data_IF_234900320737
#
_entry.id   IF_234900320737
#
_cell.length_a   1.000
_cell.length_b   1.000
_cell.length_c   1.000
_cell.angle_alpha   90.00
_cell.angle_beta   90.00
_cell.angle_gamma   90.00
#
_symmetry.space_group_name_H-M   'P 1'
#
loop_
_entity.id
_entity.type
_entity.pdbx_description
1 polymer ?
#
# COMPACT_ATOMS: atom_id res chain seq x y z
N UNK A 1 -16.46 8.98 -5.00
CA UNK A 1 -15.12 9.95 -4.83
C UNK A 1 -15.75 11.01 -3.89
N UNK A 2 -15.93 11.42 -2.66
CA UNK A 2 -15.65 11.83 -2.06
C UNK A 2 -14.46 12.96 -2.51
N UNK A 3 -14.47 14.36 -2.90
CA UNK A 3 -13.52 15.44 -2.79
C UNK A 3 -12.78 15.68 -1.34
N UNK A 4 -11.83 14.69 -0.86
CA UNK A 4 -11.09 15.00 0.12
C UNK A 4 -10.26 15.76 -0.37
N UNK A 5 -10.49 17.16 0.25
CA UNK A 5 -9.94 18.02 -0.05
C UNK A 5 -8.47 17.78 0.74
N UNK A 6 -7.38 17.67 0.74
CA UNK A 6 -6.20 17.78 1.69
C UNK A 6 -6.34 19.00 2.43
N UNK A 7 -5.32 18.96 3.67
CA UNK A 7 -5.62 19.78 4.76
C UNK A 7 -4.71 20.72 3.87
N UNK A 8 -5.67 22.40 4.44
CA UNK A 8 -4.61 23.83 3.75
C UNK A 8 -3.48 23.93 4.22
N UNK A 9 -2.30 23.60 3.62
CA UNK A 9 -1.27 23.69 3.93
C UNK A 9 -1.10 25.03 3.96
N UNK A 10 -1.06 25.95 5.07
CA UNK A 10 -0.92 27.09 4.60
C UNK A 10 1.19 27.78 3.85
N UNK A 11 0.29 28.33 3.15
CA UNK A 11 1.72 29.25 2.35
C UNK A 11 2.52 30.03 3.17
N UNK A 12 3.66 29.56 3.04
CA UNK A 12 5.19 30.09 3.38
C UNK A 12 5.88 30.65 2.09
N UNK A 13 5.64 31.69 1.62
CA UNK A 13 6.77 32.83 1.04
C UNK A 13 7.93 32.93 1.76
N UNK A 14 9.43 32.11 1.20
CA UNK A 14 10.87 32.46 1.68
C UNK A 14 11.09 33.23 0.98
N UNK A 15 10.86 34.24 1.05
CA UNK A 15 11.67 36.02 0.71
C UNK A 15 12.98 36.09 1.12
N UNK A 16 13.77 34.40 1.18
CA UNK A 16 15.28 34.25 1.37
C UNK A 16 16.05 33.47 0.85
N UNK A 17 16.98 34.29 -0.38
CA UNK A 17 17.75 33.71 -1.23
C UNK A 17 18.60 32.33 -0.23
N UNK A 18 18.51 31.27 -0.80
CA UNK A 18 19.50 30.05 -0.18
C UNK A 18 20.90 30.52 -0.15
N UNK A 19 21.69 30.50 0.83
CA UNK A 19 23.09 30.91 0.88
C UNK A 19 23.60 30.60 -0.08
N UNK A 20 24.71 31.72 -0.03
CA UNK A 20 25.66 31.13 -1.02
C UNK A 20 26.59 30.26 -0.80
N UNK A 21 26.85 29.70 0.65
CA UNK A 21 28.01 28.74 1.16
C UNK A 21 27.47 28.11 2.04
N UNK A 22 27.51 26.93 2.34
CA UNK A 22 26.90 25.85 3.38
C UNK A 22 28.47 25.02 3.47
N UNK A 23 28.67 25.17 5.04
CA UNK A 23 30.26 24.50 6.04
C UNK A 23 29.55 23.52 6.87
N UNK A 24 30.61 22.29 6.92
CA UNK A 24 29.73 21.08 7.46
C UNK A 24 31.86 20.97 8.06
N UNK A 25 31.86 20.55 9.48
CA UNK A 25 33.02 19.80 10.01
C UNK A 25 32.42 18.69 11.42
N UNK A 26 32.89 18.11 11.73
CA UNK A 26 32.88 16.95 12.74
C UNK A 26 34.17 17.39 13.52
N UNK A 27 33.58 17.88 15.18
CA UNK A 27 34.63 17.66 16.25
C UNK A 27 35.39 16.43 16.57
N UNK A 28 36.53 16.72 16.92
CA UNK A 28 37.10 15.52 17.61
C UNK A 28 36.94 15.77 19.27
N UNK A 29 37.83 14.30 19.92
CA UNK A 29 38.30 14.69 20.68
C UNK A 29 36.37 14.56 22.12
N UNK A 30 35.44 13.67 21.59
CA UNK A 30 34.09 13.58 22.33
C UNK A 30 34.56 12.13 23.11
N UNK A 31 34.01 12.29 23.92
CA UNK A 31 34.18 11.00 25.07
C UNK A 31 33.33 9.68 24.37
N UNK A 32 33.74 8.34 24.79
CA UNK A 32 32.48 7.71 24.59
C UNK A 32 31.24 7.48 25.68
N UNK A 33 30.30 7.63 25.02
CA UNK A 33 29.28 8.03 26.18
C UNK A 33 28.18 6.72 26.88
N UNK A 34 28.65 7.39 28.18
CA UNK A 34 27.21 5.99 28.76
C UNK A 34 26.20 7.01 29.49
N UNK A 35 25.34 5.62 30.31
CA UNK A 35 23.87 6.58 30.80
C UNK A 35 24.68 7.22 31.38
N UNK A 36 23.75 8.54 31.58
CA UNK A 36 23.87 9.49 32.77
C UNK A 36 24.92 10.29 32.56
N UNK A 37 25.62 10.30 31.42
CA UNK A 37 26.71 11.51 30.87
C UNK A 37 26.70 12.62 30.64
N UNK A 38 26.85 13.89 31.49
CA UNK A 38 26.20 14.97 30.66
C UNK A 38 26.92 15.49 29.01
N UNK A 39 25.78 14.96 28.21
CA UNK A 39 26.23 14.99 26.51
C UNK A 39 26.21 16.85 26.78
N UNK A 40 25.79 17.42 27.49
CA UNK A 40 25.17 19.00 26.35
C UNK A 40 26.80 19.12 26.69
N UNK A 41 27.26 19.15 28.25
CA UNK A 41 28.66 20.17 28.52
C UNK A 41 29.58 19.36 27.13
N UNK A 42 29.88 17.91 27.21
CA UNK A 42 30.82 17.18 26.79
C UNK A 42 31.02 17.90 25.13
N UNK A 43 29.70 18.32 24.59
CA UNK A 43 29.06 18.50 23.46
C UNK A 43 29.90 20.28 23.41
N UNK A 44 29.70 21.23 24.47
CA UNK A 44 29.75 22.56 24.71
C UNK A 44 31.00 23.11 24.77
N UNK A 45 32.54 21.44 25.38
CA UNK A 45 33.23 21.72 25.71
C UNK A 45 34.51 21.53 24.08
N UNK A 46 33.74 20.50 23.99
CA UNK A 46 34.21 19.69 21.94
C UNK A 46 34.07 21.08 21.12
N UNK A 47 33.05 21.82 21.31
CA UNK A 47 32.29 22.62 20.08
C UNK A 47 33.06 24.15 20.33
N UNK A 48 33.16 24.20 21.95
CA UNK A 48 34.08 25.51 21.92
C UNK A 48 35.73 25.65 21.62
N UNK A 49 36.11 24.49 22.04
CA UNK A 49 37.53 23.57 21.86
C UNK A 49 37.78 24.10 20.26
N UNK A 50 36.99 23.62 19.56
CA UNK A 50 37.18 23.22 18.11
C UNK A 50 37.68 24.57 17.07
N UNK A 51 38.29 24.58 16.28
CA UNK A 51 39.01 26.03 15.33
C UNK A 51 37.72 26.64 15.05
N UNK A 52 36.49 26.08 14.42
CA UNK A 52 35.53 27.10 14.10
C UNK A 52 34.62 27.68 15.47
N UNK A 53 34.78 27.12 16.27
CA UNK A 53 33.37 27.23 17.26
C UNK A 53 32.16 27.13 17.01
N UNK A 54 31.55 27.37 18.03
CA UNK A 54 29.73 27.15 17.83
C UNK A 54 29.66 28.72 17.78
N UNK A 55 28.50 29.36 16.68
CA UNK A 55 27.87 30.61 17.02
C UNK A 55 26.44 30.56 16.33
N UNK A 56 25.64 31.94 16.53
CA UNK A 56 24.01 31.92 16.19
C UNK A 56 24.36 31.41 14.58
N UNK A 57 23.04 30.51 14.70
CA UNK A 57 22.64 30.16 13.18
C UNK A 57 23.26 28.71 13.13
N UNK A 58 23.76 28.05 13.84
CA UNK A 58 24.75 26.68 13.51
C UNK A 58 23.86 25.35 13.54
N UNK A 59 23.40 24.88 12.96
CA UNK A 59 22.59 23.21 13.14
C UNK A 59 23.68 22.17 13.55
N UNK A 60 23.52 21.62 14.93
CA UNK A 60 24.42 20.65 15.68
C UNK A 60 23.48 19.12 15.48
N UNK A 61 24.25 18.38 14.98
CA UNK A 61 23.85 17.04 13.68
C UNK A 61 24.36 15.87 14.66
N UNK A 62 23.54 15.26 15.48
CA UNK A 62 24.24 13.83 15.97
C UNK A 62 23.23 12.53 16.02
N UNK A 63 23.59 11.74 15.85
CA UNK A 63 23.49 10.55 15.82
C UNK A 63 23.01 9.83 16.88
N UNK A 64 21.22 9.19 16.60
CA UNK A 64 20.65 8.49 17.98
C UNK A 64 21.68 8.18 18.87
N UNK A 65 22.39 7.15 18.93
CA UNK A 65 23.25 6.52 19.21
C UNK A 65 23.74 6.98 20.75
N UNK A 66 24.22 8.45 20.27
CA UNK A 66 24.60 9.21 21.68
C UNK A 66 23.82 9.20 22.74
N UNK A 67 22.45 9.83 22.11
CA UNK A 67 20.99 9.70 23.13
C UNK A 67 20.76 8.61 23.82
N UNK A 68 20.61 7.75 23.01
CA UNK A 68 20.22 6.18 22.86
C UNK A 68 21.46 5.88 24.26
N UNK A 69 22.84 5.78 24.33
CA UNK A 69 23.71 6.26 25.48
C UNK A 69 22.97 6.43 26.78
N UNK A 70 23.25 7.93 26.23
CA UNK A 70 23.79 9.50 27.62
C UNK A 70 22.45 8.62 28.27
N UNK A 71 20.75 8.42 27.50
CA UNK A 71 19.56 7.89 28.27
C UNK A 71 19.29 6.74 28.89
N UNK A 72 20.47 5.77 28.67
CA UNK A 72 20.45 4.40 29.01
C UNK A 72 19.02 3.72 27.98
N UNK A 73 19.00 3.56 26.70
CA UNK A 73 18.00 2.85 26.13
C UNK A 73 19.32 1.78 25.45
N UNK A 74 20.43 1.57 26.35
CA UNK A 74 21.43 0.32 26.03
C UNK A 74 20.96 -0.95 27.15
N UNK A 75 20.83 -1.96 26.27
CA UNK A 75 20.40 -3.17 26.23
C UNK A 75 21.19 -4.45 26.29
N UNK A 76 22.28 -4.84 27.41
CA UNK A 76 22.92 -5.72 27.57
C UNK A 76 22.22 -7.18 27.02
N UNK A 77 23.32 -7.83 26.18
CA UNK A 77 22.88 -8.64 25.16
C UNK A 77 23.77 -9.89 25.46
N UNK A 78 23.45 -11.04 25.06
CA UNK A 78 24.08 -12.21 25.06
C UNK A 78 25.60 -12.34 24.16
N UNK A 79 26.20 -13.10 24.47
CA UNK A 79 27.82 -12.94 23.41
C UNK A 79 27.49 -14.39 22.83
N UNK A 80 26.65 -15.39 23.55
CA UNK A 80 26.14 -16.41 22.36
C UNK A 80 25.52 -15.57 21.01
N UNK A 81 25.90 -16.13 20.02
CA UNK A 81 24.93 -15.32 18.62
C UNK A 81 23.60 -15.53 18.69
N UNK A 82 23.05 -17.04 18.83
CA UNK A 82 21.80 -17.43 18.92
C UNK A 82 20.99 -16.71 19.36
N UNK A 83 21.67 -16.71 20.67
CA UNK A 83 21.10 -16.06 21.99
C UNK A 83 20.78 -14.21 21.65
N UNK A 84 21.53 -13.95 21.13
CA UNK A 84 22.01 -12.73 21.10
C UNK A 84 20.65 -12.53 19.24
N UNK A 85 20.70 -12.94 18.72
CA UNK A 85 19.65 -12.75 17.73
C UNK A 85 18.18 -13.30 17.93
N UNK A 86 17.99 -14.34 18.80
CA UNK A 86 16.89 -14.02 19.45
C UNK A 86 16.36 -13.27 20.78
N UNK A 87 17.36 -12.19 21.37
CA UNK A 87 17.14 -11.25 22.12
C UNK A 87 16.72 -10.03 21.09
N UNK A 88 17.66 -9.84 20.04
CA UNK A 88 17.70 -8.75 19.01
C UNK A 88 16.03 -9.25 18.47
N UNK A 89 15.18 -10.19 17.98
CA UNK A 89 14.03 -10.11 17.94
C UNK A 89 12.94 -9.75 18.65
N UNK A 90 13.13 -10.13 20.02
CA UNK A 90 12.14 -9.66 20.72
C UNK A 90 12.15 -8.48 21.29
N UNK A 91 13.63 -7.63 20.86
CA UNK A 91 13.45 -5.83 21.03
C UNK A 91 13.33 -5.18 19.95
N UNK A 92 12.95 -6.48 18.26
CA UNK A 92 12.52 -5.45 17.10
C UNK A 92 10.94 -5.57 17.50
N UNK A 93 10.15 -6.94 18.21
CA UNK A 93 8.93 -6.69 18.02
C UNK A 93 8.38 -6.42 19.06
N UNK A 94 8.86 -5.72 20.07
CA UNK A 94 8.98 -4.67 21.02
C UNK A 94 8.78 -3.43 20.96
N UNK A 95 9.55 -2.60 19.93
CA UNK A 95 9.75 -1.45 19.54
C UNK A 95 8.86 -1.47 18.15
N UNK A 96 8.26 -2.44 17.37
CA UNK A 96 7.56 -2.29 16.39
C UNK A 96 6.18 -2.18 16.33
N UNK A 97 5.49 -1.04 15.96
CA UNK A 97 3.69 -1.19 16.07
C UNK A 97 3.44 -2.04 14.75
N UNK A 98 4.02 -2.41 13.79
CA UNK A 98 3.23 -3.12 12.55
C UNK A 98 4.48 -3.47 11.67
N UNK A 99 4.49 -4.84 10.47
CA UNK A 99 5.42 -5.09 9.86
C UNK A 99 5.33 -4.57 8.88
N UNK A 100 6.01 -3.99 8.06
CA UNK A 100 5.57 -3.44 6.55
C UNK A 100 5.93 -4.64 5.60
N UNK A 101 7.32 -5.23 5.69
CA UNK A 101 8.05 -6.01 4.94
C UNK A 101 8.65 -6.82 5.25
N UNK A 102 8.94 -8.53 5.28
CA UNK A 102 9.81 -9.36 5.29
C UNK A 102 10.34 -10.09 4.27
N UNK A 103 11.88 -9.53 4.06
CA UNK A 103 12.36 -10.51 2.91
C UNK A 103 13.80 -10.86 3.62
N UNK A 104 14.20 -12.61 3.76
CA UNK A 104 14.80 -13.55 4.27
C UNK A 104 14.77 -13.05 5.62
N UNK A 105 16.24 -12.30 6.64
CA UNK A 105 16.51 -12.21 7.24
C UNK A 105 16.41 -10.38 7.65
N UNK A 106 16.38 -9.55 6.83
CA UNK A 106 15.43 -8.03 6.44
C UNK A 106 13.89 -7.88 7.30
N UNK A 107 13.36 -7.29 8.05
CA UNK A 107 12.36 -6.75 9.22
C UNK A 107 12.20 -5.48 8.75
N UNK A 108 11.30 -4.98 7.85
CA UNK A 108 11.01 -3.72 7.75
C UNK A 108 10.20 -3.64 8.79
N UNK A 109 9.98 -2.62 9.58
CA UNK A 109 8.65 -2.34 10.40
C UNK A 109 8.44 -1.18 10.69
N UNK A 110 7.25 -0.46 10.89
CA UNK A 110 7.01 0.86 11.62
C UNK A 110 6.83 0.82 13.26
N UNK A 111 8.13 1.41 13.65
CA UNK A 111 8.64 1.73 14.92
C UNK A 111 7.46 2.58 15.60
N UNK A 112 7.82 2.83 17.15
CA UNK A 112 6.85 3.73 17.95
C UNK A 112 6.80 5.12 17.81
N UNK A 113 7.92 5.82 16.98
CA UNK A 113 8.12 7.03 16.67
C UNK A 113 7.46 7.05 15.09
N UNK A 114 6.70 6.03 14.32
CA UNK A 114 5.79 6.29 13.15
C UNK A 114 6.87 5.85 12.31
N UNK A 115 8.25 5.85 12.47
CA UNK A 115 9.30 5.78 11.20
C UNK A 115 9.41 4.46 10.55
N UNK A 116 9.20 3.67 9.26
CA UNK A 116 9.25 2.90 8.59
C UNK A 116 10.93 2.74 8.03
N UNK A 117 11.09 1.81 8.93
CA UNK A 117 13.07 1.33 8.64
C UNK A 117 13.02 -0.12 9.00
N UNK A 118 14.46 -0.49 8.92
CA UNK A 118 14.90 -2.19 9.40
C UNK A 118 14.95 -2.33 10.51
N UNK A 119 14.46 -3.05 11.19
CA UNK A 119 14.35 -3.98 12.39
C UNK A 119 13.96 -3.03 13.98
N UNK A 120 12.98 -1.69 13.17
CA UNK A 120 12.56 -1.09 14.14
C UNK A 120 13.52 0.19 14.66
N UNK A 121 14.76 0.46 14.00
CA UNK A 121 15.73 0.83 15.02
C UNK A 121 16.75 0.34 15.32
N UNK A 122 16.65 -0.93 15.95
CA UNK A 122 17.42 -1.35 16.86
C UNK A 122 18.92 -2.08 16.26
N UNK A 123 19.95 -1.61 17.19
CA UNK A 123 21.39 -1.73 16.33
C UNK A 123 21.95 -2.61 16.84
N UNK A 124 22.97 -2.68 16.99
CA UNK A 124 24.03 -3.07 17.23
C UNK A 124 25.78 -3.12 16.87
N UNK A 125 25.33 -1.91 15.84
CA UNK A 125 26.63 -1.27 15.56
C UNK A 125 26.96 -0.12 16.41
N UNK A 126 28.56 0.11 16.51
CA UNK A 126 29.06 0.95 17.02
C UNK A 126 28.32 1.23 19.01
N UNK A 127 28.32 0.06 19.11
CA UNK A 127 28.18 -0.42 20.53
C UNK A 127 29.13 -1.65 21.53
N UNK A 128 29.04 -1.48 22.35
CA UNK A 128 29.76 -2.87 23.28
C UNK A 128 29.43 -4.51 22.58
N UNK A 129 30.08 -5.26 22.33
CA UNK A 129 29.80 -6.12 21.48
C UNK A 129 28.73 -7.30 22.47
N UNK A 130 28.57 -6.90 23.96
CA UNK A 130 27.68 -7.64 24.56
C UNK A 130 26.29 -6.56 24.78
N UNK A 131 26.36 -5.53 23.57
CA UNK A 131 25.10 -4.36 24.12
C UNK A 131 23.92 -4.02 22.61
N UNK A 132 22.94 -3.90 22.37
CA UNK A 132 22.43 -3.35 21.45
C UNK A 132 21.68 -2.18 22.25
N UNK A 133 21.78 -1.18 21.06
CA UNK A 133 20.83 0.38 21.26
C UNK A 133 19.39 0.34 20.99
N UNK A 134 18.49 0.69 21.45
CA UNK A 134 16.93 1.18 21.03
C UNK A 134 17.34 2.49 20.77
N UNK A 135 16.41 3.29 19.97
CA UNK A 135 16.32 4.89 19.70
C UNK A 135 15.97 5.39 20.77
N UNK A 136 15.77 6.51 20.94
CA UNK A 136 15.35 7.36 22.46
C UNK A 136 14.08 7.13 22.34
N UNK A 137 13.41 7.60 23.42
CA UNK A 137 11.92 7.50 23.49
C UNK A 137 11.39 8.72 23.05
N UNK A 138 11.72 10.04 23.34
CA UNK A 138 11.36 11.22 22.37
C UNK A 138 12.69 12.01 21.55
N UNK A 139 12.78 11.56 20.47
CA UNK A 139 14.26 12.20 19.96
C UNK A 139 14.33 13.75 19.66
N UNK A 140 13.14 14.14 19.38
CA UNK A 140 12.43 15.51 19.16
C UNK A 140 12.09 15.99 20.85
N UNK A 141 11.93 15.46 21.88
CA UNK A 141 12.40 16.24 22.82
C UNK A 141 13.29 16.53 23.61
N UNK A 142 14.69 15.15 23.29
CA UNK A 142 15.81 15.48 23.64
C UNK A 142 16.43 16.31 23.22
N UNK A 143 16.09 16.53 21.81
CA UNK A 143 16.74 17.50 20.84
C UNK A 143 16.96 18.99 21.01
N UNK A 144 15.21 19.13 21.72
CA UNK A 144 15.23 20.33 22.03
C UNK A 144 16.06 20.68 23.68
N UNK A 145 15.43 19.32 24.74
CA UNK A 145 16.77 19.89 25.45
C UNK A 145 18.00 20.27 25.55
N UNK A 146 18.70 19.73 24.31
CA UNK A 146 20.29 19.89 24.42
C UNK A 146 20.44 20.81 23.73
N UNK A 147 19.27 21.57 22.65
CA UNK A 147 19.68 23.00 21.70
C UNK A 147 19.38 23.92 23.08
N UNK A 148 18.37 23.79 24.04
CA UNK A 148 18.38 24.56 25.32
C UNK A 148 19.68 25.04 26.31
N UNK A 149 20.57 23.70 26.49
CA UNK A 149 20.78 23.86 27.15
C UNK A 149 22.90 24.19 26.33
N UNK A 150 22.76 23.42 25.25
CA UNK A 150 23.69 24.28 24.40
C UNK A 150 24.10 25.47 24.50
N UNK A 151 22.96 26.47 24.32
CA UNK A 151 22.87 27.87 24.53
C UNK A 151 23.00 28.07 25.89
N UNK A 152 22.38 27.80 26.81
CA UNK A 152 22.52 28.34 28.31
C UNK A 152 24.37 28.10 28.17
N UNK A 153 25.09 26.85 28.00
CA UNK A 153 26.64 26.90 28.22
C UNK A 153 27.80 27.54 27.06
N UNK A 154 26.95 28.10 26.00
CA UNK A 154 28.11 28.55 24.90
C UNK A 154 27.51 30.06 24.73
N UNK A 155 26.05 30.22 25.19
CA UNK A 155 25.51 31.79 23.84
C UNK A 155 25.00 31.37 22.97
N UNK A 156 25.63 30.37 22.19
CA UNK A 156 25.14 30.57 20.74
C UNK A 156 23.56 29.74 20.89
N UNK A 157 22.90 30.67 20.12
CA UNK A 157 21.72 29.94 19.81
C UNK A 157 22.24 29.16 18.26
N UNK A 158 21.59 28.21 18.41
CA UNK A 158 21.69 26.85 17.65
C UNK A 158 20.39 25.63 17.37
N UNK A 159 20.14 25.19 16.06
CA UNK A 159 19.23 24.34 16.23
C UNK A 159 19.72 22.37 16.33
N UNK A 160 19.42 21.70 16.60
CA UNK A 160 19.31 20.02 16.58
C UNK A 160 19.07 19.57 15.87
N UNK A 161 19.49 18.50 15.18
CA UNK A 161 18.88 17.85 14.19
C UNK A 161 19.44 16.17 14.68
N UNK A 162 19.12 14.84 15.56
CA UNK A 162 18.82 14.03 15.86
C UNK A 162 18.62 13.30 15.07
N UNK A 163 19.81 12.42 13.97
CA UNK A 163 19.77 11.03 13.19
C UNK A 163 19.81 9.98 13.31
N UNK A 164 19.39 9.20 12.34
CA UNK A 164 19.29 7.79 12.81
C UNK A 164 19.71 6.88 10.59
N UNK A 165 20.87 6.12 10.78
CA UNK A 165 20.94 5.49 9.18
C UNK A 165 19.98 4.65 8.83
N UNK A 166 19.10 4.97 7.90
CA UNK A 166 18.39 3.91 7.65
C UNK A 166 18.49 4.06 5.53
N UNK A 167 17.60 1.95 5.66
CA UNK A 167 17.42 2.66 3.86
C UNK A 167 16.34 3.42 3.25
N UNK A 168 16.28 3.45 1.76
CA UNK A 168 15.21 4.05 0.95
C UNK A 168 14.70 2.93 0.60
N UNK A 169 13.24 3.01 -0.33
CA UNK A 169 12.71 2.43 -1.18
C UNK A 169 13.46 2.69 -2.47
N UNK A 170 12.90 1.36 -3.05
CA UNK A 170 13.58 1.53 -4.44
C UNK A 170 15.14 2.09 -4.97
N UNK A 171 16.04 1.85 -3.80
CA UNK A 171 17.47 2.56 -4.01
C UNK A 171 18.60 1.93 -2.87
N UNK A 172 19.87 1.60 -3.56
CA UNK A 172 21.00 0.78 -2.98
C UNK A 172 21.23 1.83 -1.90
N UNK A 173 21.82 1.20 -0.65
CA UNK A 173 22.44 2.45 -0.06
C UNK A 173 21.50 2.90 1.20
N UNK A 174 22.40 3.44 2.24
CA UNK A 174 21.70 4.00 3.19
C UNK A 174 22.39 5.41 3.59
N UNK A 175 21.28 6.22 3.99
CA UNK A 175 21.26 7.35 4.22
C UNK A 175 21.45 7.86 5.85
N UNK A 176 21.71 8.82 6.54
CA UNK A 176 21.27 9.22 7.28
C UNK A 176 19.70 10.48 7.34
N UNK A 177 18.42 10.25 8.23
CA UNK A 177 17.55 10.47 7.66
C UNK A 177 17.36 11.33 9.79
N UNK A 178 16.58 12.33 9.93
CA UNK A 178 15.98 13.33 10.88
C UNK A 178 15.13 12.00 12.07
N UNK A 179 15.51 11.89 12.92
CA UNK A 179 14.25 10.91 14.02
C UNK A 179 13.94 12.36 14.99
N UNK A 180 14.27 13.27 15.06
CA UNK A 180 14.37 14.06 16.44
C UNK A 180 14.99 15.59 15.46
N UNK A 181 13.99 16.77 15.72
CA UNK A 181 14.67 18.11 15.64
C UNK A 181 13.61 19.17 16.48
N UNK A 182 14.76 20.03 16.73
CA UNK A 182 14.63 21.18 17.77
C UNK A 182 15.22 22.38 17.07
N UNK A 183 14.13 23.82 17.11
CA UNK A 183 15.16 24.98 17.07
C UNK A 183 15.03 25.71 15.13
N UNK A 184 14.66 23.92 14.28
CA UNK A 184 14.58 24.27 12.78
C UNK A 184 13.61 24.06 12.20
N UNK A 185 13.34 24.73 11.29
CA UNK A 185 11.93 24.43 10.33
C UNK A 185 12.52 22.96 9.81
N UNK A 186 11.64 21.74 9.89
CA UNK A 186 12.11 20.91 9.44
C UNK A 186 11.68 20.46 8.19
N UNK A 187 10.40 21.13 7.40
CA UNK A 187 10.68 21.12 5.81
C UNK A 187 10.19 22.75 5.39
N UNK A 188 9.79 22.80 3.71
CA UNK A 188 10.20 24.17 3.17
C UNK A 188 8.92 24.14 2.63
N UNK A 189 8.05 24.17 2.73
CA UNK A 189 6.95 24.51 1.18
C UNK A 189 7.03 25.33 0.48
N UNK A 190 6.90 25.10 -1.21
CA UNK A 190 6.93 25.64 -1.65
C UNK A 190 5.31 26.47 -3.20
N UNK A 191 4.60 25.76 -1.81
CA UNK A 191 3.34 25.48 -2.84
C UNK A 191 2.63 27.41 -2.87
N UNK A 192 2.24 27.35 -4.36
CA UNK A 192 2.21 28.56 -4.82
C UNK A 192 2.96 29.76 -4.78
N UNK A 193 4.30 29.35 -5.07
CA UNK A 193 5.03 30.43 -5.52
C UNK A 193 5.45 29.89 -6.70
N UNK A 194 5.84 30.79 -7.66
CA UNK A 194 6.03 31.47 -9.01
C UNK A 194 8.03 31.45 -9.60
N UNK A 195 7.86 29.67 -10.19
CA UNK A 195 9.52 29.53 -11.01
C UNK A 195 9.73 30.62 -11.65
N UNK A 196 10.62 30.88 -12.30
CA UNK A 196 11.75 31.85 -12.83
C UNK A 196 10.77 31.91 -14.35
N UNK A 197 10.42 30.66 -14.37
CA UNK A 197 8.94 30.88 -16.15
C UNK A 197 7.86 31.29 -16.18
N UNK A 198 7.67 31.55 -14.59
CA UNK A 198 6.20 31.85 -14.36
C UNK A 198 5.27 30.39 -13.88
N UNK A 199 5.58 29.34 -13.60
CA UNK A 199 4.86 28.06 -13.37
C UNK A 199 4.41 28.34 -12.11
N UNK A 200 3.60 27.85 -11.80
CA UNK A 200 3.62 28.13 -10.09
C UNK A 200 3.76 26.09 -9.27
N UNK A 201 4.34 26.55 -8.36
CA UNK A 201 4.58 25.44 -8.19
C UNK A 201 3.46 24.89 -6.91
N UNK A 202 3.33 23.69 -6.98
CA UNK A 202 2.02 23.24 -6.13
C UNK A 202 1.72 21.85 -5.58
N UNK A 203 3.28 21.42 -5.50
CA UNK A 203 3.66 20.12 -4.44
C UNK A 203 5.05 19.64 -3.79
N UNK A 204 5.81 20.84 -4.27
CA UNK A 204 7.43 21.20 -3.78
C UNK A 204 7.17 21.38 -2.25
N UNK A 205 7.88 20.25 -1.77
CA UNK A 205 7.67 20.60 -0.42
C UNK A 205 9.49 19.57 0.22
N UNK A 206 10.17 20.99 0.39
CA UNK A 206 11.69 20.17 0.71
C UNK A 206 11.79 19.82 2.37
N UNK A 207 12.18 18.45 2.55
CA UNK A 207 12.42 17.62 3.95
C UNK A 207 13.91 18.30 4.22
N UNK A 208 13.83 19.61 4.72
CA UNK A 208 15.59 20.11 5.25
C UNK A 208 16.08 19.77 5.89
N UNK A 209 15.80 19.39 7.13
CA UNK A 209 15.94 18.34 8.12
C UNK A 209 16.88 17.12 7.61
N UNK A 210 16.01 16.55 6.98
CA UNK A 210 16.75 15.09 6.07
C UNK A 210 17.67 15.50 5.49
N UNK A 211 18.02 16.78 4.83
CA UNK A 211 19.10 16.60 3.69
C UNK A 211 20.22 17.64 5.07
N UNK A 212 19.75 17.93 5.59
CA UNK A 212 20.82 18.34 6.94
C UNK A 212 21.18 17.26 7.28
N UNK A 213 20.80 16.23 8.01
CA UNK A 213 21.30 15.35 8.25
C UNK A 213 22.16 14.21 7.32
N UNK A 214 21.75 14.20 6.25
CA UNK A 214 22.37 13.38 5.29
C UNK A 214 23.66 14.06 4.78
N UNK A 215 23.65 15.00 4.65
CA UNK A 215 24.98 15.81 4.29
C UNK A 215 25.78 15.86 5.86
N UNK A 216 25.20 15.97 6.62
CA UNK A 216 26.56 16.35 7.97
C UNK A 216 26.92 14.15 7.89
N UNK A 217 26.62 13.49 7.69
CA UNK A 217 26.71 11.86 7.58
C UNK A 217 28.10 12.05 6.44
N UNK A 218 28.36 12.43 5.47
CA UNK A 218 29.44 12.55 5.04
C UNK A 218 30.43 13.07 6.06
N UNK A 219 30.74 14.30 7.17
CA UNK A 219 31.62 14.47 7.65
C UNK A 219 32.23 13.94 8.93
N UNK A 220 30.76 13.17 9.71
CA UNK A 220 30.83 11.99 10.64
C UNK A 220 31.64 11.42 10.54
N UNK A 221 31.30 10.64 9.19
CA UNK A 221 31.11 9.26 8.61
C UNK A 221 31.33 8.06 9.57
N UNK A 222 31.68 6.83 9.32
CA UNK A 222 31.36 5.61 9.99
C UNK A 222 31.94 5.01 10.95
N UNK A 223 33.25 5.40 10.84
CA UNK A 223 34.51 4.26 11.29
C UNK A 223 35.37 5.39 12.34
N UNK A 224 35.04 6.86 11.49
CA UNK A 224 35.82 8.00 12.73
C UNK A 224 35.80 8.22 13.92
N UNK A 225 34.97 7.52 14.79
CA UNK A 225 34.57 8.15 16.21
C UNK A 225 34.02 9.65 16.37
N UNK A 226 33.28 9.69 15.48
CA UNK A 226 32.52 11.36 15.58
C UNK A 226 31.17 11.23 15.37
N UNK A 227 30.65 11.06 15.96
CA UNK A 227 29.32 11.11 16.34
C UNK A 227 28.22 12.60 15.78
N UNK A 228 29.06 13.30 16.05
CA UNK A 228 28.35 15.07 15.67
C UNK A 228 29.05 15.34 14.91
N UNK A 229 28.05 16.52 14.14
CA UNK A 229 28.67 17.35 13.10
C UNK A 229 27.97 18.88 13.35
N UNK A 230 28.23 19.60 12.83
CA UNK A 230 28.26 21.45 12.54
C UNK A 230 27.83 21.47 11.56
N UNK A 231 26.69 21.96 11.29
CA UNK A 231 26.55 22.84 9.79
C UNK A 231 25.86 24.26 9.76
N UNK A 232 26.97 24.78 9.34
CA UNK A 232 26.84 26.63 9.27
C UNK A 232 26.39 26.89 7.83
N UNK A 233 25.92 28.12 7.97
CA UNK A 233 25.34 28.79 6.40
C UNK A 233 23.55 28.47 6.77
N UNK A 234 23.01 27.77 7.06
CA UNK A 234 21.11 27.53 7.23
C UNK A 234 20.52 28.35 7.97
N UNK A 235 21.44 29.15 8.55
CA UNK A 235 20.43 29.90 9.92
C UNK A 235 19.67 30.70 9.74
N UNK A 236 19.18 31.05 8.50
CA UNK A 236 17.88 31.40 7.96
C UNK A 236 16.22 30.16 7.88
N UNK A 237 17.31 28.93 8.26
CA UNK A 237 15.99 27.98 8.81
C UNK A 237 15.50 27.61 10.09
N UNK A 238 16.66 28.55 10.89
CA UNK A 238 16.29 28.75 12.65
C UNK A 238 15.25 28.91 13.35
N UNK A 239 14.37 28.60 13.81
CA UNK A 239 12.92 29.25 14.40
C UNK A 239 12.86 29.13 15.85
N UNK A 240 12.53 30.20 16.80
CA UNK A 240 12.74 30.45 18.14
C UNK A 240 11.57 28.98 18.70
N UNK A 241 11.85 28.44 19.36
CA UNK A 241 10.98 27.30 20.27
C UNK A 241 9.65 28.51 21.30
N UNK A 242 9.56 29.27 21.25
CA UNK A 242 8.67 29.80 22.26
C UNK A 242 7.96 31.28 20.90
N UNK A 243 8.16 30.68 19.48
CA UNK A 243 7.87 31.20 18.46
C UNK A 243 6.11 32.02 18.71
N UNK A 244 6.14 33.55 17.78
CA UNK A 244 4.98 34.10 17.61
C UNK A 244 4.04 33.48 17.42
N UNK A 245 2.95 33.43 18.34
CA UNK A 245 1.56 32.27 17.73
C UNK A 245 1.22 32.87 15.93
N UNK A 246 1.63 33.35 15.22
CA UNK A 246 1.70 34.02 14.12
C UNK A 246 2.39 32.52 13.29
N UNK A 247 3.83 31.65 13.58
CA UNK A 247 4.24 30.68 13.58
C UNK A 247 4.10 29.52 13.42
N UNK A 248 2.90 29.06 14.48
CA UNK A 248 2.30 27.64 14.96
C UNK A 248 2.42 26.78 13.94
N UNK A 249 2.05 27.14 12.80
CA UNK A 249 2.04 26.33 11.84
C UNK A 249 3.47 25.63 10.81
N UNK A 250 4.30 25.94 11.70
CA UNK A 250 5.41 25.49 10.63
C UNK A 250 6.02 24.14 11.18
N UNK A 251 6.31 23.25 10.44
CA UNK A 251 7.17 22.52 11.04
C UNK A 251 8.19 21.90 11.43
N UNK A 252 7.88 22.01 12.68
CA UNK A 252 9.71 22.05 13.69
C UNK A 252 10.36 21.15 14.58
N UNK A 253 9.12 19.94 13.93
CA UNK A 253 9.70 18.19 14.90
C UNK A 253 10.10 17.23 13.62
N UNK A 254 10.81 16.64 13.55
CA UNK A 254 11.11 15.77 12.91
C UNK A 254 9.92 14.37 12.62
N UNK A 255 9.03 14.60 13.76
CA UNK A 255 8.04 13.48 13.64
C UNK A 255 6.96 14.35 12.88
N UNK A 256 7.24 15.80 12.51
CA UNK A 256 6.53 15.77 11.14
C UNK A 256 6.72 15.94 9.96
N UNK A 257 7.97 15.28 9.89
CA UNK A 257 8.28 14.54 8.50
C UNK A 257 7.32 13.05 8.26
N UNK A 258 7.22 12.96 9.24
CA UNK A 258 6.10 11.57 9.21
C UNK A 258 4.97 11.72 8.73
N UNK A 259 4.60 10.66 7.24
CA UNK A 259 3.24 10.92 7.26
C UNK A 259 2.58 10.22 7.61
N UNK A 260 0.92 10.85 7.62
CA UNK A 260 0.12 10.36 8.54
C UNK A 260 -0.63 9.38 7.55
N UNK A 261 -1.16 7.95 8.41
CA UNK A 261 -1.47 6.68 7.57
C UNK A 261 -2.29 6.78 6.31
N UNK A 262 -3.48 7.77 6.27
CA UNK A 262 -3.72 8.00 5.35
C UNK A 262 -3.43 8.41 3.78
N UNK A 263 -2.54 9.00 3.91
CA UNK A 263 -1.94 10.12 2.89
C UNK A 263 -0.50 9.53 2.54
N UNK A 264 -0.10 8.16 3.27
CA UNK A 264 1.18 7.68 2.47
C UNK A 264 0.40 6.51 1.97
N UNK A 265 0.89 7.09 0.41
CA UNK A 265 0.52 5.84 -0.89
C UNK A 265 1.29 4.41 -0.25
N UNK A 266 2.28 4.56 0.52
CA UNK A 266 3.01 3.52 0.85
C UNK A 266 2.52 2.85 1.96
N UNK A 267 1.77 2.84 2.37
CA UNK A 267 1.17 2.57 3.90
C UNK A 267 0.72 0.75 4.20
N UNK A 268 0.75 0.14 3.27
CA UNK A 268 0.56 -1.03 3.23
C UNK A 268 1.74 -2.01 2.97
N UNK A 269 2.21 -3.08 3.81
CA UNK A 269 3.09 -3.53 3.41
C UNK A 269 2.35 -5.02 2.74
N UNK A 270 3.75 -6.08 1.91
CA UNK A 270 3.59 -6.71 1.03
C UNK A 270 2.60 -7.74 1.00
N UNK A 271 2.68 -8.15 2.77
CA UNK A 271 1.82 -9.11 3.29
C UNK A 271 0.32 -8.08 3.60
N UNK A 272 0.32 -7.11 3.76
CA UNK A 272 -1.28 -6.64 4.27
C UNK A 272 -1.73 -6.05 2.36
N UNK A 273 -1.17 -5.50 1.83
CA UNK A 273 -1.92 -5.63 0.51
C UNK A 273 -2.41 -7.15 -0.37
N UNK A 274 -1.89 -8.03 0.15
CA UNK A 274 -1.79 -9.27 -0.56
C UNK A 274 -2.94 -9.97 0.02
N UNK A 275 -2.76 -9.71 1.77
CA UNK A 275 -4.19 -10.10 2.41
C UNK A 275 -5.97 -8.97 1.97
N UNK A 276 -5.06 -7.77 1.82
CA UNK A 276 -6.22 -6.60 1.62
C UNK A 276 -6.72 -6.92 -0.13
N UNK A 277 -6.29 -7.67 -0.95
CA UNK A 277 -6.46 -7.97 -2.07
C UNK A 277 -7.03 -8.92 -2.40
N UNK A 278 -6.91 -10.21 -1.51
CA UNK A 278 -7.76 -11.18 -1.17
C UNK A 278 -9.39 -11.35 -0.93
N UNK A 279 -9.62 -10.72 0.65
CA UNK A 279 -10.89 -9.87 1.15
C UNK A 279 -11.02 -9.02 0.35
N UNK A 280 -10.85 -8.62 -0.69
CA UNK A 280 -11.30 -7.33 -1.43
C UNK A 280 -11.89 -8.23 -3.42
N UNK A 281 -11.37 -9.52 -3.23
CA UNK A 281 -11.80 -10.02 -4.58
C UNK A 281 -12.74 -10.43 -4.69
N UNK A 282 -13.88 -10.88 -4.05
CA UNK A 282 -15.19 -11.30 -4.20
C UNK A 282 -16.32 -9.94 -4.22
N UNK A 283 -16.08 -9.06 -3.30
CA UNK A 283 -16.64 -7.49 -3.30
C UNK A 283 -16.97 -7.27 -4.38
N UNK A 284 -14.89 -7.04 -4.93
CA UNK A 284 -15.34 -6.46 -5.62
C UNK A 284 -15.56 -6.49 -7.55
N UNK A 285 -15.94 -8.10 -7.45
CA UNK A 285 -17.26 -8.13 -8.61
C UNK A 285 -18.62 -7.47 -8.39
N UNK A 286 -18.82 -7.45 -9.30
CA UNK A 286 -20.40 -6.52 -10.00
C UNK A 286 -20.73 -6.90 -11.77
N UNK A 287 -22.12 -6.77 -11.54
CA UNK A 287 -23.01 -7.18 -12.55
C UNK A 287 -23.04 -5.57 -13.50
N UNK A 288 -21.76 -5.84 -13.93
CA UNK A 288 -21.42 -4.92 -15.66
C UNK A 288 -22.06 -4.96 -16.78
N UNK A 289 -22.90 -3.39 -17.02
CA UNK A 289 -23.59 -3.62 -18.30
C UNK A 289 -23.42 -2.85 -19.38
N UNK A 290 -22.42 -1.90 -19.07
CA UNK A 290 -22.02 -0.65 -19.71
C UNK A 290 -20.35 -1.15 -20.47
N UNK A 291 -19.75 -1.31 -21.34
CA UNK A 291 -18.33 -1.39 -21.37
C UNK A 291 -18.46 -0.62 -22.57
N UNK A 292 -16.74 -0.28 -22.45
CA UNK A 292 -16.01 0.36 -23.46
C UNK A 292 -15.53 -0.15 -24.31
N UNK A 293 -15.33 0.65 -26.01
CA UNK A 293 -15.05 -0.08 -26.90
C UNK A 293 -13.72 -0.98 -26.84
N UNK A 294 -12.82 -0.66 -25.77
CA UNK A 294 -11.41 -1.50 -25.79
C UNK A 294 -11.48 -2.90 -25.77
N UNK A 295 -10.78 -3.51 -26.65
CA UNK A 295 -10.65 -4.65 -26.59
C UNK A 295 -9.84 -5.38 -25.60
N UNK A 296 -10.38 -6.46 -25.40
CA UNK A 296 -10.16 -7.43 -24.45
C UNK A 296 -9.10 -8.50 -24.96
N UNK A 297 -7.87 -8.52 -24.60
CA UNK A 297 -7.27 -9.54 -24.39
C UNK A 297 -7.35 -11.49 -24.17
N UNK A 298 -7.17 -12.06 -25.48
CA UNK A 298 -7.56 -13.21 -25.66
C UNK A 298 -6.80 -14.09 -24.24
N UNK A 299 -5.32 -14.00 -24.06
CA UNK A 299 -4.64 -14.17 -23.19
C UNK A 299 -5.40 -13.91 -21.52
N UNK A 300 -5.46 -12.69 -21.48
CA UNK A 300 -6.27 -12.59 -20.20
C UNK A 300 -7.56 -13.32 -20.00
N UNK A 301 -8.34 -13.13 -20.60
CA UNK A 301 -9.61 -14.14 -20.74
C UNK A 301 -9.28 -15.87 -20.71
N UNK A 302 -8.08 -16.25 -21.26
CA UNK A 302 -7.89 -17.39 -21.43
C UNK A 302 -7.78 -17.66 -19.70
N UNK A 303 -6.76 -17.12 -18.93
CA UNK A 303 -5.99 -16.84 -17.85
C UNK A 303 -7.45 -16.89 -16.60
N UNK A 304 -8.41 -16.05 -16.89
CA UNK A 304 -9.70 -15.96 -16.45
C UNK A 304 -10.34 -17.17 -16.18
N UNK A 305 -10.55 -17.93 -17.34
CA UNK A 305 -10.68 -18.98 -17.47
C UNK A 305 -10.35 -20.25 -16.89
N UNK A 306 -9.20 -20.20 -16.48
CA UNK A 306 -7.69 -21.35 -16.17
C UNK A 306 -8.08 -21.36 -15.14
N UNK A 307 -8.40 -20.30 -14.14
CA UNK A 307 -8.61 -19.73 -12.68
C UNK A 307 -10.32 -20.18 -12.79
N UNK A 308 -10.81 -20.28 -13.02
CA UNK A 308 -12.57 -20.50 -13.20
C UNK A 308 -12.56 -21.95 -12.89
N UNK A 309 -11.55 -22.77 -13.88
CA UNK A 309 -11.69 -24.22 -13.66
C UNK A 309 -10.66 -25.07 -12.72
N UNK A 310 -10.38 -24.26 -11.19
CA UNK A 310 -10.25 -24.22 -10.42
C UNK A 310 -11.60 -24.64 -9.39
N UNK A 311 -12.44 -24.69 -9.67
CA UNK A 311 -13.69 -24.90 -9.29
C UNK A 311 -13.83 -26.09 -8.49
N UNK A 312 -14.12 -26.48 -7.69
CA UNK A 312 -14.77 -27.67 -6.92
C UNK A 312 -15.62 -28.65 -7.94
N UNK A 313 -15.35 -29.45 -8.42
CA UNK A 313 -16.49 -30.95 -9.18
C UNK A 313 -16.35 -32.00 -8.87
N UNK A 314 -17.65 -32.78 -8.56
CA UNK A 314 -17.70 -34.10 -8.00
C UNK A 314 -16.54 -35.03 -8.23
N UNK A 315 -16.47 -35.93 -8.08
CA UNK A 315 -15.66 -37.44 -8.39
C UNK A 315 -14.42 -36.78 -9.02
N UNK A 316 -13.90 -36.08 -8.55
CA UNK A 316 -12.47 -35.19 -9.73
C UNK A 316 -12.54 -35.42 -10.64
N UNK A 317 -13.73 -34.99 -11.39
CA UNK A 317 -14.24 -34.88 -12.31
C UNK A 317 -13.90 -33.73 -12.70
N UNK A 318 -13.97 -33.05 -14.10
CA UNK A 318 -13.40 -31.59 -15.08
C UNK A 318 -14.73 -31.49 -15.89
N UNK A 319 -16.02 -31.11 -15.39
CA UNK A 319 -17.14 -31.59 -16.08
C UNK A 319 -17.21 -30.18 -17.01
N UNK A 320 -16.83 -28.95 -16.62
CA UNK A 320 -17.06 -27.35 -16.77
C UNK A 320 -16.42 -27.29 -18.42
N UNK A 321 -16.95 -26.59 -18.99
CA UNK A 321 -16.55 -26.47 -20.63
C UNK A 321 -17.06 -24.62 -20.62
N UNK A 322 -16.42 -24.03 -21.56
CA UNK A 322 -16.58 -22.63 -21.43
C UNK A 322 -16.16 -22.23 -22.93
N UNK A 323 -17.21 -22.04 -23.75
CA UNK A 323 -17.08 -21.33 -25.22
C UNK A 323 -17.05 -19.96 -25.69
N UNK A 324 -15.77 -19.18 -25.61
CA UNK A 324 -16.12 -18.17 -26.65
C UNK A 324 -17.06 -17.74 -27.66
N UNK A 325 -17.77 -17.17 -27.94
CA UNK A 325 -18.39 -17.29 -28.88
C UNK A 325 -18.28 -15.16 -29.94
N UNK A 326 -18.06 -15.59 -31.09
CA UNK A 326 -17.57 -14.26 -32.10
C UNK A 326 -18.10 -14.44 -33.34
N UNK A 327 -17.78 -13.30 -33.84
CA UNK A 327 -17.98 -12.93 -35.23
C UNK A 327 -19.68 -13.44 -35.49
N UNK A 328 -20.02 -14.96 -36.71
CA UNK A 328 -20.97 -15.45 -37.58
C UNK A 328 -21.66 -15.85 -36.15
N UNK A 329 -20.90 -16.79 -35.80
CA UNK A 329 -21.49 -17.84 -34.70
C UNK A 329 -22.62 -16.78 -33.51
N UNK A 330 -21.84 -16.03 -33.26
CA UNK A 330 -22.45 -14.65 -31.89
C UNK A 330 -23.97 -14.26 -32.80
N UNK A 331 -23.84 -13.56 -34.06
CA UNK A 331 -25.01 -13.34 -34.43
C UNK A 331 -26.15 -14.30 -34.85
N UNK A 332 -25.66 -15.17 -35.46
CA UNK A 332 -26.40 -16.45 -35.48
C UNK A 332 -27.31 -17.01 -34.05
N UNK A 333 -26.39 -17.15 -33.15
CA UNK A 333 -26.98 -17.96 -31.73
C UNK A 333 -27.79 -16.90 -31.17
N UNK A 334 -27.38 -15.60 -31.08
CA UNK A 334 -28.36 -14.28 -30.44
C UNK A 334 -29.56 -14.30 -31.36
N UNK A 335 -29.69 -14.12 -32.83
CA UNK A 335 -30.60 -14.20 -33.88
C UNK A 335 -32.03 -15.16 -32.96
N UNK A 336 -31.38 -16.38 -32.96
CA UNK A 336 -31.82 -17.78 -32.46
C UNK A 336 -32.71 -17.73 -31.56
N UNK A 337 -31.86 -17.21 -30.36
CA UNK A 337 -32.31 -17.16 -28.99
C UNK A 337 -33.09 -16.03 -29.02
N UNK A 338 -33.42 -15.09 -29.54
CA UNK A 338 -34.06 -13.92 -29.45
C UNK A 338 -35.57 -14.14 -30.00
N UNK A 339 -35.53 -15.30 -31.75
CA UNK A 339 -36.66 -15.73 -31.87
C UNK A 339 -37.13 -16.92 -30.71
N UNK A 340 -36.49 -17.57 -30.32
CA UNK A 340 -37.13 -18.52 -28.83
C UNK A 340 -37.68 -17.50 -27.91
N UNK A 341 -37.17 -16.60 -27.61
CA UNK A 341 -37.77 -15.92 -26.44
C UNK A 341 -38.96 -14.92 -26.76
N UNK A 342 -38.66 -14.45 -28.42
CA UNK A 342 -40.12 -13.75 -28.78
C UNK A 342 -41.43 -14.35 -28.77
N UNK A 343 -41.11 -16.01 -29.24
CA UNK A 343 -42.13 -17.05 -29.46
C UNK A 343 -42.35 -16.95 -28.06
N UNK A 344 -42.13 -17.56 -26.86
CA UNK A 344 -42.59 -17.70 -25.45
C UNK A 344 -43.05 -16.29 -25.05
N UNK A 345 -42.79 -15.11 -25.10
CA UNK A 345 -43.28 -14.13 -24.94
C UNK A 345 -44.38 -14.05 -25.21
N UNK A 346 -44.85 -14.25 -26.45
CA UNK A 346 -45.86 -13.71 -27.10
C UNK A 346 -47.22 -15.46 -27.06
N UNK A 347 -46.48 -16.30 -26.15
CA UNK A 347 -47.56 -17.24 -26.16
C UNK A 347 -47.77 -16.65 -24.44
N UNK A 348 -46.72 -16.21 -23.87
CA UNK A 348 -47.70 -15.34 -22.12
C UNK A 348 -47.96 -14.09 -22.84
N UNK A 349 -48.81 -13.67 -24.27
CA UNK A 349 -49.51 -12.52 -24.12
C UNK A 349 -49.17 -11.01 -24.13
N UNK A 350 -47.62 -11.27 -24.44
CA UNK A 350 -46.80 -9.94 -24.39
C UNK A 350 -47.14 -9.48 -26.32
N UNK A 351 -47.43 -8.15 -25.88
CA UNK A 351 -47.06 -7.49 -27.21
C UNK A 351 -46.86 -6.18 -27.65
N UNK A 352 -46.74 -5.59 -28.57
CA UNK A 352 -46.40 -3.98 -28.93
C UNK A 352 -45.22 -3.72 -28.23
N UNK A 353 -45.22 -2.82 -27.42
CA UNK A 353 -44.13 -1.98 -26.99
C UNK A 353 -43.72 -2.94 -25.74
N UNK A 354 -44.35 -3.43 -24.65
CA UNK A 354 -44.19 -4.80 -23.89
C UNK A 354 -43.38 -5.45 -24.09
N UNK A 355 -43.35 -6.05 -25.60
CA UNK A 355 -42.79 -6.91 -26.14
C UNK A 355 -41.21 -6.89 -26.27
N UNK A 356 -41.74 -5.47 -27.34
CA UNK A 356 -40.29 -4.84 -28.00
C UNK A 356 -39.29 -4.51 -26.57
N UNK A 357 -39.62 -3.71 -25.46
CA UNK A 357 -39.25 -3.28 -24.06
C UNK A 357 -38.50 -4.53 -23.29
N UNK A 358 -39.00 -5.66 -23.54
CA UNK A 358 -38.81 -7.33 -22.87
C UNK A 358 -37.57 -7.59 -23.76
N UNK A 359 -37.61 -7.44 -24.78
CA UNK A 359 -36.65 -7.82 -26.37
C UNK A 359 -35.50 -7.33 -26.12
N UNK A 360 -35.40 -5.92 -25.43
CA UNK A 360 -34.18 -4.92 -25.68
C UNK A 360 -33.24 -5.37 -24.70
N UNK A 361 -33.75 -5.82 -23.25
CA UNK A 361 -32.86 -6.11 -22.45
C UNK A 361 -31.73 -7.53 -22.65
N UNK A 362 -31.85 -7.99 -23.88
CA UNK A 362 -31.20 -9.15 -24.76
C UNK A 362 -30.13 -8.43 -25.02
N UNK A 363 -30.08 -7.45 -25.44
CA UNK A 363 -29.24 -6.14 -26.48
C UNK A 363 -27.96 -6.40 -25.69
N UNK A 364 -27.55 -6.32 -23.87
CA UNK A 364 -26.60 -6.68 -23.49
C UNK A 364 -25.36 -7.62 -24.32
N UNK A 365 -25.97 -8.67 -24.84
CA UNK A 365 -25.17 -9.87 -25.07
C UNK A 365 -24.79 -9.90 -26.76
N UNK A 366 -25.39 -8.96 -27.28
CA UNK A 366 -25.12 -8.48 -28.64
C UNK A 366 -24.30 -7.18 -28.36
N UNK A 367 -24.07 -6.08 -27.51
CA UNK A 367 -23.37 -5.24 -27.61
C UNK A 367 -21.73 -4.93 -27.03
N UNK A 368 -21.51 -6.66 -25.83
CA UNK A 368 -20.45 -6.98 -24.89
C UNK A 368 -19.67 -7.21 -25.70
N UNK A 369 -18.37 -6.07 -25.87
CA UNK A 369 -17.01 -6.80 -26.34
C UNK A 369 -16.64 -8.18 -26.62
N UNK A 370 -16.99 -9.00 -25.65
CA UNK A 370 -16.81 -10.95 -25.66
C UNK A 370 -18.06 -11.64 -24.80
N UNK A 371 -18.24 -12.11 -25.50
CA UNK A 371 -19.26 -13.30 -24.83
C UNK A 371 -18.70 -14.79 -24.69
N UNK A 372 -18.97 -15.14 -23.81
CA UNK A 372 -18.54 -16.61 -22.67
C UNK A 372 -19.32 -17.45 -22.74
N UNK A 373 -20.04 -18.61 -22.62
CA UNK A 373 -21.13 -19.47 -22.90
C UNK A 373 -19.99 -20.32 -21.36
N UNK A 374 -20.69 -20.69 -20.54
CA UNK A 374 -20.52 -21.73 -19.75
C UNK A 374 -21.44 -22.77 -19.64
N UNK A 375 -20.64 -24.52 -19.76
CA UNK A 375 -21.70 -25.36 -19.90
C UNK A 375 -20.51 -27.06 -18.80
N UNK A 376 -21.93 -27.40 -18.72
CA UNK A 376 -21.73 -28.83 -17.67
C UNK A 376 -21.78 -29.95 -19.00
N UNK A 377 -20.96 -30.07 -19.21
CA UNK A 377 -20.98 -31.74 -19.78
C UNK A 377 -21.56 -32.91 -18.85
N UNK A 378 -22.39 -33.66 -19.45
CA UNK A 378 -22.94 -34.50 -18.10
C UNK A 378 -22.24 -35.45 -18.45
N UNK A 379 -21.80 -35.95 -19.62
CA UNK A 379 -20.65 -37.08 -19.57
C UNK A 379 -19.23 -36.87 -19.13
N UNK A 380 -19.08 -35.68 -18.54
CA UNK A 380 -17.48 -35.77 -18.07
C UNK A 380 -17.52 -36.24 -16.33
N UNK A 381 -17.54 -37.23 -16.44
CA UNK A 381 -17.27 -38.38 -15.06
C UNK A 381 -18.58 -38.19 -14.22
N UNK A 382 -19.79 -37.82 -14.81
CA UNK A 382 -20.57 -38.43 -14.47
C UNK A 382 -21.45 -40.30 -13.78
N UNK A 383 -21.57 -40.30 -13.00
CA UNK A 383 -22.12 -41.55 -12.53
C UNK A 383 -23.65 -42.10 -12.66
N UNK A 384 -23.77 -43.30 -13.58
CA UNK A 384 -24.59 -43.57 -14.17
C UNK A 384 -25.66 -44.61 -12.47
N UNK A 385 -26.65 -44.21 -12.30
CA UNK A 385 -27.53 -44.53 -11.02
C UNK A 385 -28.68 -45.36 -11.27
N UNK A 386 -28.50 -46.18 -10.63
CA UNK A 386 -30.39 -47.53 -11.32
C UNK A 386 -31.43 -47.07 -10.65
N UNK A 387 -31.38 -45.18 -9.84
CA UNK A 387 -32.85 -44.61 -10.02
C UNK A 387 -32.57 -43.20 -9.78
N UNK A 388 -33.85 -42.82 -10.10
CA UNK A 388 -34.29 -41.38 -10.72
C UNK A 388 -33.49 -40.22 -9.53
N UNK A 389 -33.95 -40.65 -8.32
CA UNK A 389 -33.47 -39.70 -6.95
C UNK A 389 -31.68 -39.63 -7.60
N UNK A 390 -31.66 -40.87 -6.91
CA UNK A 390 -29.87 -40.73 -6.98
C UNK A 390 -29.58 -39.77 -8.41
N UNK A 391 -29.84 -40.32 -10.01
CA UNK A 391 -29.53 -39.41 -11.12
C UNK A 391 -29.99 -37.86 -10.65
N UNK A 392 -30.97 -37.68 -10.27
CA UNK A 392 -31.19 -36.15 -9.79
C UNK A 392 -30.14 -35.52 -9.15
N UNK A 393 -29.89 -36.14 -7.90
CA UNK A 393 -28.41 -35.66 -6.61
C UNK A 393 -27.75 -35.31 -7.73
N UNK A 394 -27.07 -36.42 -8.58
CA UNK A 394 -26.21 -36.03 -9.55
C UNK A 394 -26.06 -34.85 -10.71
N UNK A 395 -27.14 -34.34 -10.92
CA UNK A 395 -27.13 -33.33 -11.82
C UNK A 395 -27.26 -31.99 -11.13
N UNK A 396 -27.84 -32.41 -9.11
CA UNK A 396 -27.43 -31.11 -8.76
C UNK A 396 -26.29 -31.01 -8.03
N UNK A 397 -25.16 -31.93 -8.60
CA UNK A 397 -23.83 -32.02 -7.54
C UNK A 397 -23.56 -31.16 -9.11
N UNK A 398 -23.33 -31.38 -10.43
CA UNK A 398 -22.65 -31.02 -11.02
C UNK A 398 -23.12 -29.64 -11.82
N UNK A 399 -24.95 -29.28 -11.24
CA UNK A 399 -24.98 -27.78 -11.72
C UNK A 399 -24.11 -26.95 -10.62
N UNK A 400 -24.13 -27.23 -9.42
CA UNK A 400 -23.40 -26.59 -8.31
C UNK A 400 -22.00 -26.50 -8.41
N UNK A 401 -21.67 -27.52 -9.07
CA UNK A 401 -20.07 -27.58 -9.71
C UNK A 401 -19.64 -26.15 -11.06
N UNK A 402 -21.07 -26.31 -11.54
CA UNK A 402 -20.64 -25.56 -12.69
C UNK A 402 -21.29 -23.81 -12.45
N UNK A 403 -22.23 -23.35 -11.60
CA UNK A 403 -22.74 -22.62 -10.52
C UNK A 403 -20.62 -21.79 -9.58
N UNK A 404 -20.28 -22.44 -9.13
CA UNK A 404 -19.22 -22.41 -8.92
C UNK A 404 -17.95 -21.79 -9.51
N UNK A 405 -17.73 -22.33 -10.69
CA UNK A 405 -17.02 -22.27 -11.92
C UNK A 405 -17.23 -20.84 -12.55
N UNK A 406 -19.03 -20.96 -12.40
CA UNK A 406 -19.37 -19.85 -13.10
C UNK A 406 -18.83 -18.29 -12.39
N UNK A 407 -18.87 -18.40 -10.98
CA UNK A 407 -18.56 -17.64 -9.84
C UNK A 407 -17.24 -17.20 -10.01
N UNK A 408 -16.63 -18.11 -9.75
CA UNK A 408 -15.28 -17.84 -10.19
C UNK A 408 -14.17 -17.13 -11.30
N UNK A 409 -15.29 -17.78 -12.41
CA UNK A 409 -14.82 -16.84 -13.62
C UNK A 409 -15.08 -14.89 -13.42
N UNK A 410 -16.33 -15.29 -13.09
CA UNK A 410 -16.91 -13.75 -12.48
C UNK A 410 -15.70 -12.80 -11.78
N UNK A 411 -15.76 -13.39 -10.72
CA UNK A 411 -14.07 -13.11 -9.60
C UNK A 411 -12.77 -12.70 -10.83
N UNK A 412 -12.08 -13.95 -10.96
CA UNK A 412 -11.34 -13.85 -12.01
C UNK A 412 -10.96 -12.49 -12.75
N UNK A 413 -12.27 -12.33 -13.51
CA UNK A 413 -12.27 -11.41 -14.66
C UNK A 413 -12.24 -9.94 -13.62
N UNK A 414 -13.17 -9.79 -12.79
CA UNK A 414 -13.21 -8.64 -11.90
C UNK A 414 -11.76 -8.20 -11.22
N UNK A 415 -10.73 -9.47 -10.96
CA UNK A 415 -9.55 -9.41 -10.40
C UNK A 415 -8.35 -8.67 -11.69
N UNK A 416 -8.85 -8.87 -12.73
CA UNK A 416 -8.16 -8.57 -13.99
C UNK A 416 -8.82 -6.94 -14.17
N UNK A 417 -9.48 -6.67 -13.85
CA UNK A 417 -10.15 -4.96 -14.02
C UNK A 417 -11.13 -4.98 -15.35
N UNK A 418 -11.83 -6.36 -15.36
CA UNK A 418 -12.73 -6.44 -16.70
C UNK A 418 -14.05 -6.46 -15.86
N UNK A 419 -15.07 -6.19 -16.35
CA UNK A 419 -16.36 -5.77 -15.89
C UNK A 419 -17.31 -7.37 -16.83
N UNK A 420 -18.26 -7.93 -15.82
CA UNK A 420 -18.93 -9.12 -16.67
C UNK A 420 -20.40 -9.20 -16.03
N UNK A 421 -21.40 -9.37 -16.64
CA UNK A 421 -22.74 -9.39 -16.77
C UNK A 421 -23.11 -11.25 -16.90
N UNK A 422 -23.37 -12.28 -15.49
CA UNK A 422 -23.87 -13.27 -16.19
C UNK A 422 -25.82 -13.50 -16.58
N UNK A 423 -25.72 -13.78 -17.52
CA UNK A 423 -27.26 -13.68 -18.08
C UNK A 423 -28.31 -15.37 -18.44
N UNK A 424 -29.13 -15.33 -18.32
CA UNK A 424 -29.96 -17.05 -17.66
C UNK A 424 -30.48 -17.52 -19.24
N UNK A 425 -29.98 -16.90 -20.56
CA UNK A 425 -30.36 -16.66 -21.44
C UNK A 425 -30.91 -17.86 -22.50
N UNK A 426 -29.44 -18.69 -22.26
CA UNK A 426 -29.15 -19.99 -23.00
C UNK A 426 -29.91 -21.43 -22.15
N UNK A 427 -30.06 -21.09 -20.64
CA UNK A 427 -30.71 -22.17 -19.85
C UNK A 427 -31.66 -22.26 -20.75
N UNK A 428 -32.92 -21.18 -20.62
CA UNK A 428 -34.34 -21.01 -21.50
C UNK A 428 -34.26 -21.99 -23.05
N UNK A 429 -33.04 -22.17 -23.57
CA UNK A 429 -32.84 -22.36 -24.74
C UNK A 429 -31.88 -23.11 -24.82
N UNK A 430 -31.71 -24.55 -24.04
CA UNK A 430 -30.45 -25.20 -24.41
C UNK A 430 -30.49 -25.79 -25.49
N UNK A 431 -31.39 -26.83 -26.41
CA UNK A 431 -31.20 -27.39 -27.33
C UNK A 431 -30.75 -26.04 -28.78
N UNK A 432 -31.42 -25.22 -28.62
CA UNK A 432 -31.42 -24.07 -29.87
C UNK A 432 -29.50 -23.23 -29.66
N UNK A 433 -29.23 -23.12 -28.45
CA UNK A 433 -27.61 -23.05 -28.29
C UNK A 433 -26.83 -23.83 -28.73
N UNK A 434 -27.06 -25.48 -28.32
CA UNK A 434 -26.10 -26.59 -28.57
C UNK A 434 -26.40 -26.90 -30.46
N UNK A 435 -27.27 -26.77 -30.74
CA UNK A 435 -27.62 -26.62 -32.42
C UNK A 435 -26.90 -25.40 -32.76
N UNK A 436 -26.73 -24.26 -32.65
CA UNK A 436 -26.51 -23.05 -33.07
C UNK A 436 -25.00 -23.42 -33.26
N UNK A 437 -24.33 -23.42 -32.32
CA UNK A 437 -22.44 -23.36 -31.71
C UNK A 437 -22.10 -25.21 -32.55
N UNK A 438 -22.76 -25.93 -32.70
CA UNK A 438 -22.42 -27.73 -33.13
C UNK A 438 -22.18 -28.44 -32.01
N UNK A 439 -22.57 -28.33 -30.56
CA UNK A 439 -22.03 -28.63 -29.48
C UNK A 439 -23.05 -30.33 -29.08
N UNK A 440 -22.10 -31.05 -28.22
CA UNK A 440 -22.66 -32.12 -27.91
C UNK A 440 -23.67 -31.99 -27.39
N UNK A 441 -24.82 -33.04 -27.45
CA UNK A 441 -26.35 -33.15 -26.63
C UNK A 441 -25.78 -33.30 -25.23
N UNK A 442 -24.66 -33.99 -24.52
CA UNK A 442 -24.63 -33.49 -22.91
C UNK A 442 -24.37 -32.59 -22.36
N UNK A 443 -24.07 -31.49 -23.45
CA UNK A 443 -23.11 -30.24 -22.73
C UNK A 443 -24.84 -29.42 -22.70
N UNK A 444 -24.90 -29.08 -21.33
CA UNK A 444 -25.84 -28.26 -20.46
C UNK A 444 -25.42 -26.87 -20.35
N UNK A 445 -26.16 -25.82 -21.12
CA UNK A 445 -25.66 -24.85 -20.81
C UNK A 445 -25.83 -23.79 -19.23
N UNK A 446 -25.17 -23.43 -18.81
CA UNK A 446 -25.40 -22.49 -17.48
C UNK A 446 -25.72 -20.77 -17.82
N UNK A 447 -25.90 -20.82 -19.09
CA UNK A 447 -26.13 -19.06 -18.83
C UNK A 447 -25.15 -18.34 -19.76
N UNK A 448 -24.79 -17.55 -20.33
CA UNK A 448 -23.82 -16.60 -20.93
C UNK A 448 -23.20 -15.38 -20.09
N UNK A 449 -21.76 -14.90 -20.28
CA UNK A 449 -21.35 -14.17 -19.64
C UNK A 449 -20.74 -13.03 -20.41
N UNK A 450 -21.66 -11.83 -20.09
CA UNK A 450 -20.84 -10.88 -21.10
C UNK A 450 -19.73 -10.29 -20.61
N UNK A 451 -18.53 -9.66 -21.31
CA UNK A 451 -17.35 -9.55 -20.93
C UNK A 451 -16.78 -8.16 -21.32
N UNK A 452 -16.13 -7.22 -20.78
CA UNK A 452 -15.53 -5.78 -21.58
C UNK A 452 -14.87 -5.35 -20.01
N UNK A 453 -14.67 -4.66 -20.88
CA UNK A 453 -13.64 -3.57 -19.75
C UNK A 453 -14.97 -2.20 -19.18
N UNK A 454 -15.10 -2.22 -17.75
CA UNK A 454 -15.98 -0.86 -17.24
C UNK A 454 -15.85 0.34 -18.23
N UNK A 455 -17.38 0.80 -18.89
CA UNK A 455 -17.09 2.35 -19.07
C UNK A 455 -17.15 3.32 -18.05
N UNK A 456 -17.33 2.60 -17.14
CA UNK A 456 -17.30 3.96 -15.70
C UNK A 456 -16.97 3.26 -14.94
N UNK A 457 -16.20 3.93 -13.47
CA UNK A 457 -15.38 3.15 -12.63
C UNK A 457 -16.74 2.42 -11.69
N UNK A 458 -16.34 0.93 -11.14
CA UNK A 458 -17.41 0.04 -10.46
C UNK A 458 -16.76 0.14 -8.98
N UNK A 459 -17.11 0.13 -8.12
CA UNK A 459 -16.90 0.50 -6.57
C UNK A 459 -17.51 -0.51 -6.33
N UNK A 460 -16.58 -1.61 -5.04
CA UNK A 460 -17.14 -2.24 -4.43
C UNK A 460 -18.62 -2.87 -3.76
N UNK A 461 -19.09 -3.69 -3.79
CA UNK A 461 -20.18 -4.18 -3.25
C UNK A 461 -19.83 -3.99 -1.79
N UNK A 462 -20.27 -3.62 -1.04
CA UNK A 462 -20.36 -3.77 0.62
C UNK A 462 -20.71 -4.93 1.10
N UNK A 463 -20.20 -5.95 1.82
CA UNK A 463 -20.71 -7.25 2.33
C UNK A 463 -22.01 -6.73 2.76
N UNK A 464 -23.12 -7.69 2.85
CA UNK A 464 -24.09 -7.75 3.51
C UNK A 464 -24.20 -8.56 4.77
N UNK A 465 -24.88 -7.64 5.97
CA UNK A 465 -25.25 -8.80 7.09
C UNK A 465 -25.31 -10.24 6.98
N UNK A 466 -24.84 -11.34 7.42
CA UNK A 466 -25.27 -12.70 7.46
C UNK A 466 -26.45 -13.14 7.50
N UNK A 467 -27.24 -11.83 8.90
CA UNK A 467 -28.34 -12.20 9.39
C UNK A 467 -29.17 -13.76 9.64
N UNK A 468 -30.22 -13.66 9.46
CA UNK A 468 -31.07 -14.79 8.97
C UNK A 468 -30.29 -16.21 7.95
N UNK A 469 -29.58 -15.29 6.89
CA UNK A 469 -28.76 -16.32 6.32
C UNK A 469 -27.80 -17.49 7.02
N UNK A 470 -27.29 -17.19 7.70
CA UNK A 470 -26.58 -17.56 8.76
C UNK A 470 -26.96 -17.94 10.34
N UNK A 471 -27.25 -19.66 10.05
CA UNK A 471 -27.89 -20.20 11.51
C UNK A 471 -26.86 -20.92 11.97
N UNK A 472 -26.86 -21.27 13.43
CA UNK A 472 -25.64 -22.36 13.77
C UNK A 472 -26.98 -23.43 14.94
N UNK A 473 -26.47 -24.52 14.34
CA UNK A 473 -27.64 -25.29 15.30
C UNK A 473 -26.69 -26.69 15.71
N UNK A 474 -26.64 -26.47 16.96
CA UNK A 474 -25.60 -26.84 17.90
C UNK A 474 -26.54 -28.67 18.38
#
# INVERSE_FOLDING_TARGET
MTDGALPEIRRWTVEHAAPADVVMWAPDGLPEFRPGDDLARALADALTADRHGLVDGDVVVLTSKVLSKTEGRIVPAPTDPDERDALRRRLVDAESVRVVARVNRTLITENRLGIVQAAAGVDGSNVEARELALLPEDPDASAAALARELRRLTGARVAVVVTDTMGRAWRTGQIDMAIGAAGLRVSVGYDGAVDRQGNELLVTDVAVADEIASAADLVKGKLGARPVAVVRGVGHLLVDDEGDDDEADVPRRARDLVRGGESDLFRLGTAEAVAQGRREAVPARRSVRRFSDEPVDAEVLADAVADALTAPAPHHSTPIRFVRVSGRARTRLLGALRADWERDLRADGHTGEVLARRLGRGDLLRTCPELILPFVDDDAGAHDYPDARRAACEETMFTVAGGAAVQSLLVALAARGLGSCWVGSTIFAADTTRRELGLPSTWRPLGAVAVGYPAEPVPPREPRPAGDAYMSVE
#
